data_IF_299422154226
#
_entry.id   IF_299422154226
#
_cell.length_a   1.000
_cell.length_b   1.000
_cell.length_c   1.000
_cell.angle_alpha   90.00
_cell.angle_beta   90.00
_cell.angle_gamma   90.00
#
_symmetry.space_group_name_H-M   'P 1'
#
loop_
_entity.id
_entity.type
_entity.pdbx_description
1 polymer ?
#
# COMPACT_ATOMS: atom_id res chain seq x y z
N UNK A 1 13.20 0.82 0.91
CA UNK A 1 12.41 1.68 -0.19
C UNK A 1 12.66 3.16 0.46
N UNK A 2 12.63 4.10 -0.43
CA UNK A 2 12.05 5.79 -0.28
C UNK A 2 10.68 5.96 0.30
N UNK A 3 10.83 7.23 1.24
CA UNK A 3 9.36 7.19 1.61
C UNK A 3 8.56 7.61 -0.04
N UNK A 4 9.03 8.32 -0.69
CA UNK A 4 8.22 8.92 -1.71
C UNK A 4 7.43 7.84 -2.47
N UNK A 5 8.27 6.55 -2.62
CA UNK A 5 7.79 5.92 -3.28
C UNK A 5 6.62 4.91 -2.56
N UNK A 6 7.02 4.66 -1.29
CA UNK A 6 6.62 4.16 0.01
C UNK A 6 4.71 4.78 -0.26
N UNK A 7 5.06 6.24 -0.17
CA UNK A 7 3.62 7.21 -0.30
C UNK A 7 2.87 6.36 -1.49
N UNK A 8 3.50 7.07 -2.56
CA UNK A 8 3.12 6.73 -4.11
C UNK A 8 2.37 5.50 -3.98
N UNK A 9 2.89 4.09 -3.71
CA UNK A 9 2.88 3.03 -3.56
C UNK A 9 1.73 2.27 -2.88
N UNK A 10 1.46 2.94 -1.66
CA UNK A 10 0.26 2.84 -0.86
C UNK A 10 -0.75 3.65 -1.43
N UNK A 11 -1.01 4.64 -1.95
CA UNK A 11 -2.04 5.12 -2.61
C UNK A 11 -2.60 4.82 -3.56
N UNK A 12 -1.57 4.31 -4.39
CA UNK A 12 -1.87 3.08 -5.64
C UNK A 12 -2.67 2.02 -5.34
N UNK A 13 -2.24 1.55 -4.14
CA UNK A 13 -2.93 0.14 -3.89
C UNK A 13 -4.42 0.98 -3.41
N UNK A 14 -4.50 1.77 -2.45
CA UNK A 14 -5.76 1.95 -1.95
C UNK A 14 -6.73 2.31 -3.07
N UNK A 15 -6.02 2.89 -4.28
CA UNK A 15 -6.63 3.45 -5.35
C UNK A 15 -7.40 2.36 -5.64
N UNK A 16 -6.21 1.38 -6.22
CA UNK A 16 -6.73 0.12 -6.93
C UNK A 16 -7.83 -0.71 -6.48
N UNK A 17 -7.65 -1.12 -4.85
CA UNK A 17 -9.07 -1.73 -4.24
C UNK A 17 -9.98 -1.06 -4.33
N UNK A 18 -9.89 0.86 -4.43
CA UNK A 18 -11.14 1.16 -3.89
C UNK A 18 -11.86 0.99 -5.08
N UNK A 19 -11.48 1.19 -6.46
CA UNK A 19 -12.12 1.27 -7.45
C UNK A 19 -12.83 -0.48 -8.36
N UNK A 20 -12.51 -1.23 -7.09
CA UNK A 20 -12.63 -2.99 -7.51
C UNK A 20 -12.27 -3.25 -8.80
N UNK A 21 -10.38 -2.74 -9.26
CA UNK A 21 -9.88 -2.78 -10.04
C UNK A 21 -8.76 -3.74 -9.79
N UNK A 22 -8.61 -4.44 -8.83
CA UNK A 22 -7.61 -5.83 -8.58
C UNK A 22 -8.82 -6.85 -7.37
N UNK A 23 -8.73 -7.75 -7.50
CA UNK A 23 -9.63 -9.31 -6.97
C UNK A 23 -7.64 -9.39 -5.70
N UNK A 24 -8.20 -8.86 -4.98
CA UNK A 24 -7.35 -10.06 -4.15
C UNK A 24 -7.55 -11.31 -3.25
N UNK A 25 -9.15 -11.96 -3.99
CA UNK A 25 -9.47 -12.64 -3.29
C UNK A 25 -10.18 -12.81 -1.57
N UNK A 26 -9.73 -13.39 -0.78
CA UNK A 26 -9.74 -13.81 0.79
C UNK A 26 -8.90 -12.41 1.55
N UNK A 27 -7.84 -12.26 0.93
CA UNK A 27 -6.87 -11.55 1.42
C UNK A 27 -7.22 -9.85 1.02
N UNK A 28 -7.99 -9.87 0.43
CA UNK A 28 -8.72 -8.08 0.10
C UNK A 28 -9.26 -7.43 1.74
N UNK A 29 -9.84 -8.24 2.19
CA UNK A 29 -10.09 -7.53 3.44
C UNK A 29 -8.92 -7.31 4.48
N UNK A 30 -7.95 -8.38 4.49
CA UNK A 30 -7.35 -8.11 5.21
C UNK A 30 -6.32 -6.90 5.23
N UNK A 31 -6.03 -6.71 3.89
CA UNK A 31 -4.80 -5.62 2.86
C UNK A 31 -5.51 -4.36 3.28
N UNK A 32 -7.31 -4.61 3.21
CA UNK A 32 -7.77 -3.01 3.51
C UNK A 32 -7.74 -2.30 4.62
N UNK A 33 -7.81 -3.27 5.84
CA UNK A 33 -7.90 -2.78 7.16
C UNK A 33 -6.75 -2.69 7.46
N UNK A 34 -5.54 -3.19 6.81
CA UNK A 34 -4.11 -2.85 7.21
C UNK A 34 -4.13 -1.30 6.88
N UNK A 35 -4.10 -1.12 5.16
CA UNK A 35 -4.16 0.18 4.41
C UNK A 35 -5.16 1.26 5.54
N UNK A 36 -6.30 1.02 6.00
CA UNK A 36 -6.84 1.75 6.82
C UNK A 36 -6.44 2.17 8.08
N UNK A 37 -4.87 1.58 8.67
CA UNK A 37 -4.42 1.87 9.65
C UNK A 37 -3.51 2.75 9.66
N UNK A 38 -2.81 3.14 8.16
CA UNK A 38 -1.59 3.85 7.33
C UNK A 38 -1.86 5.31 7.90
N UNK A 39 -1.06 5.37 8.58
CA UNK A 39 -1.17 6.98 8.85
C UNK A 39 -0.55 8.07 8.06
N UNK A 40 -0.70 9.17 7.67
CA UNK A 40 -0.53 10.31 7.05
C UNK A 40 0.39 11.07 8.22
N UNK A 41 1.71 11.66 8.10
CA UNK A 41 2.19 12.79 8.64
C UNK A 41 1.82 14.15 8.28
N UNK A 42 2.15 15.27 8.93
CA UNK A 42 1.83 16.38 8.83
C UNK A 42 2.05 16.83 7.46
N UNK A 43 3.55 16.57 6.59
CA UNK A 43 3.97 17.23 5.30
C UNK A 43 2.67 16.24 4.10
N UNK A 44 1.93 15.67 4.75
CA UNK A 44 1.08 14.91 3.64
C UNK A 44 1.50 13.54 2.99
N UNK A 45 3.04 12.98 3.86
CA UNK A 45 3.15 11.84 3.19
C UNK A 45 2.84 10.67 4.20
N UNK A 46 2.95 9.09 3.80
CA UNK A 46 2.83 8.60 4.57
C UNK A 46 3.85 7.98 5.47
N UNK A 47 2.86 7.85 6.79
CA UNK A 47 4.11 7.36 8.17
C UNK A 47 4.95 6.15 7.87
N UNK A 48 5.91 5.91 7.56
CA UNK A 48 6.32 4.11 7.48
C UNK A 48 6.41 3.48 8.40
N UNK A 49 6.04 3.85 9.72
CA UNK A 49 5.39 3.12 10.84
C UNK A 49 4.69 2.58 11.21
N UNK A 50 3.65 3.53 10.73
CA UNK A 50 2.27 3.08 10.29
C UNK A 50 2.07 1.91 9.52
N UNK A 51 2.83 1.66 8.59
CA UNK A 51 2.80 0.34 6.83
C UNK A 51 3.04 -0.94 8.39
N UNK A 52 1.86 -1.76 8.01
CA UNK A 52 2.08 -3.33 8.55
C UNK A 52 3.50 -3.89 7.42
N UNK A 53 4.05 -4.81 8.57
CA UNK A 53 5.12 -5.31 7.64
C UNK A 53 4.69 -6.28 6.32
N UNK A 54 3.77 -6.74 6.67
CA UNK A 54 2.65 -7.50 5.52
C UNK A 54 2.74 -6.41 4.18
N UNK A 55 1.75 -5.53 4.50
CA UNK A 55 1.79 -4.16 3.29
C UNK A 55 3.31 -3.72 2.69
N UNK A 56 4.20 -3.70 3.62
CA UNK A 56 5.28 -3.72 3.53
C UNK A 56 5.92 -4.15 2.03
N UNK A 57 5.72 -5.77 2.35
CA UNK A 57 6.52 -7.30 1.24
C UNK A 57 5.31 -6.82 0.24
N UNK A 58 4.39 -6.58 0.16
CA UNK A 58 3.09 -6.38 -0.80
C UNK A 58 3.76 -5.47 -1.78
N UNK A 59 3.99 -4.42 -1.02
CA UNK A 59 4.56 -3.17 -2.06
C UNK A 59 5.62 -3.11 -2.50
N UNK A 60 7.15 -3.84 -1.32
CA UNK A 60 8.01 -4.72 -2.23
C UNK A 60 7.64 -5.65 -3.59
N UNK A 61 7.35 -6.26 -3.07
CA UNK A 61 6.93 -7.33 -4.51
C UNK A 61 6.19 -6.60 -5.36
N UNK A 62 4.95 -5.72 -5.65
CA UNK A 62 5.31 -4.93 -6.58
C UNK A 62 6.08 -4.10 -7.15
N UNK A 63 6.92 -3.67 -6.62
CA UNK A 63 8.55 -2.60 -7.48
C UNK A 63 9.07 -4.00 -7.92
N UNK A 64 9.21 -4.86 -7.72
CA UNK A 64 10.53 -6.04 -8.16
C UNK A 64 9.59 -6.43 -9.36
N UNK A 65 8.51 -6.54 -9.58
CA UNK A 65 7.79 -6.85 -11.04
C UNK A 65 8.14 -5.66 -12.05
N UNK A 66 8.92 -5.37 -13.01
CA UNK A 66 9.02 -5.17 -14.25
C UNK A 66 7.79 -5.38 -14.93
N UNK A 67 7.29 -3.58 -14.92
CA UNK A 67 6.27 -3.42 -15.65
C UNK A 67 6.50 -4.17 -17.30
N UNK A 68 5.39 -4.93 -17.36
CA UNK A 68 5.55 -5.71 -18.78
C UNK A 68 4.29 -5.61 -19.46
#
# INVERSE_FOLDING_TARGET
>A
MDREVLHERVYALKFALEQGGVDLGDAQHEILKDLMQVKTEKDGMVDPDSVSPRLMTLIQATLDQPLH
#
